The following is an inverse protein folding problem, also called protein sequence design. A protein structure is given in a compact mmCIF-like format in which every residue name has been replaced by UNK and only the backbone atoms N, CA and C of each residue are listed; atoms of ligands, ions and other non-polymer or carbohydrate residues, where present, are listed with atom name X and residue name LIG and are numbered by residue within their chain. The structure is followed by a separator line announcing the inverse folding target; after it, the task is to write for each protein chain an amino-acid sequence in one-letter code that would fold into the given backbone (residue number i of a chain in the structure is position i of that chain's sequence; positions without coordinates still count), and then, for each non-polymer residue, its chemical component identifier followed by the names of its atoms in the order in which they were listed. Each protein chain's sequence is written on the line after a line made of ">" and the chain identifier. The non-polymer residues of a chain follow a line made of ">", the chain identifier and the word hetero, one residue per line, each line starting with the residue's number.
data_IF_577633747731
#
_entry.id   IF_577633747731
#
_cell.length_a   1.000
_cell.length_b   1.000
_cell.length_c   1.000
_cell.angle_alpha   90.00
_cell.angle_beta   90.00
_cell.angle_gamma   90.00
#
_symmetry.space_group_name_H-M   'P 1'
#
loop_
_entity.id
_entity.type
_entity.pdbx_description
1 polymer ?
#
# COMPACT_ATOMS: atom_id res chain seq x y z
N UNK A 1 39.78 -61.91 9.95
CA UNK A 1 39.26 -61.02 8.54
C UNK A 1 37.53 -61.04 8.87
N UNK A 2 37.39 -59.36 9.23
CA UNK A 2 37.17 -58.29 9.00
C UNK A 2 36.84 -57.63 10.07
N UNK A 3 37.50 -56.70 10.68
CA UNK A 3 36.83 -55.84 12.21
C UNK A 3 36.81 -55.04 10.65
N UNK A 4 34.95 -54.45 10.20
CA UNK A 4 34.36 -53.26 9.47
C UNK A 4 34.25 -52.32 10.62
N UNK A 5 35.35 -51.29 10.88
CA UNK A 5 34.85 -50.14 11.52
C UNK A 5 33.74 -49.39 10.86
N UNK A 6 32.45 -49.22 11.03
CA UNK A 6 31.32 -48.14 10.43
C UNK A 6 31.87 -46.77 10.97
N UNK A 7 32.57 -46.13 10.22
CA UNK A 7 32.86 -44.52 10.20
C UNK A 7 31.39 -43.87 10.16
N UNK A 8 30.73 -43.64 11.45
CA UNK A 8 29.57 -42.47 10.85
C UNK A 8 30.18 -41.27 10.85
N UNK A 9 29.70 -40.75 9.69
CA UNK A 9 30.43 -39.22 9.33
C UNK A 9 29.17 -38.00 9.62
N UNK A 10 29.41 -37.94 10.88
CA UNK A 10 28.45 -37.17 11.44
C UNK A 10 28.35 -35.47 10.44
N UNK A 11 27.99 -35.23 9.48
CA UNK A 11 28.25 -34.21 8.92
C UNK A 11 26.98 -33.26 10.21
N UNK A 12 27.13 -33.02 10.60
CA UNK A 12 27.26 -31.38 11.52
C UNK A 12 27.15 -30.47 10.20
N UNK A 13 25.42 -30.20 9.88
CA UNK A 13 25.29 -28.69 9.20
C UNK A 13 25.62 -28.06 10.03
N UNK A 14 26.77 -27.22 9.82
CA UNK A 14 26.70 -25.52 10.78
C UNK A 14 26.10 -24.73 9.84
N UNK A 15 24.46 -24.87 10.14
CA UNK A 15 23.56 -23.76 9.52
C UNK A 15 24.21 -22.49 10.50
N UNK A 16 24.99 -21.76 9.34
CA UNK A 16 24.93 -20.31 9.42
C UNK A 16 23.70 -19.43 9.53
N UNK A 17 23.36 -19.74 11.24
CA UNK A 17 22.11 -18.75 11.37
C UNK A 17 22.24 -17.14 11.09
N UNK A 18 22.75 -16.52 10.03
CA UNK A 18 22.47 -15.44 9.71
C UNK A 18 21.51 -14.94 10.00
N UNK A 19 21.48 -14.30 11.57
CA UNK A 19 20.75 -13.23 12.06
C UNK A 19 21.42 -12.32 10.97
N UNK A 20 19.78 -11.89 10.12
CA UNK A 20 19.13 -10.70 9.03
C UNK A 20 18.97 -9.94 10.48
N UNK A 21 19.66 -9.03 10.69
CA UNK A 21 19.04 -8.29 11.87
C UNK A 21 18.42 -7.14 11.11
N UNK A 22 16.62 -7.41 11.00
CA UNK A 22 15.72 -6.49 10.17
C UNK A 22 16.01 -5.15 10.96
N UNK A 23 15.98 -4.59 10.34
CA UNK A 23 15.34 -3.05 10.45
C UNK A 23 13.79 -3.17 11.38
N UNK A 24 14.04 -2.32 12.54
CA UNK A 24 12.92 -2.35 13.34
C UNK A 24 12.09 -0.59 13.39
N UNK A 25 11.48 -0.52 12.98
CA UNK A 25 10.49 1.05 12.96
C UNK A 25 9.10 0.40 14.40
N UNK A 26 9.42 1.47 15.14
CA UNK A 26 8.47 1.69 16.21
C UNK A 26 7.18 2.27 15.66
N UNK A 27 5.93 2.13 15.14
CA UNK A 27 4.82 2.77 14.49
C UNK A 27 4.44 3.56 15.44
N UNK A 28 4.62 2.99 16.92
CA UNK A 28 4.33 3.80 18.19
C UNK A 28 4.76 3.48 19.20
N UNK A 29 5.25 4.41 19.69
CA UNK A 29 5.77 4.96 21.35
C UNK A 29 5.13 5.33 22.10
N UNK A 30 4.34 5.47 23.24
CA UNK A 30 4.01 5.75 23.91
C UNK A 30 5.07 6.36 25.15
N UNK A 31 6.17 5.99 25.33
CA UNK A 31 7.15 6.48 26.29
C UNK A 31 7.71 8.05 25.42
N UNK A 32 7.68 7.99 23.89
CA UNK A 32 8.23 9.01 23.44
C UNK A 32 7.21 10.29 23.62
N UNK A 33 7.67 11.82 24.02
CA UNK A 33 6.90 13.05 23.88
C UNK A 33 6.10 12.97 22.79
N UNK A 34 4.50 12.83 23.30
CA UNK A 34 3.84 13.19 22.26
C UNK A 34 3.20 14.42 21.53
N UNK A 35 4.11 15.33 21.74
CA UNK A 35 4.01 16.88 21.12
C UNK A 35 4.33 16.30 19.37
N UNK A 36 3.07 16.98 18.78
CA UNK A 36 3.42 17.10 17.73
C UNK A 36 4.76 17.60 16.92
N UNK A 37 5.46 17.00 15.73
CA UNK A 37 7.20 17.66 15.63
C UNK A 37 6.63 18.75 14.42
N UNK A 38 7.06 19.66 13.83
CA UNK A 38 6.77 20.35 12.84
C UNK A 38 8.34 19.82 11.85
N UNK A 39 8.09 19.30 10.27
CA UNK A 39 8.84 19.71 9.51
C UNK A 39 8.76 20.25 8.28
N UNK A 40 9.67 21.53 8.49
CA UNK A 40 9.76 21.88 6.84
C UNK A 40 9.58 21.53 5.83
N UNK A 41 8.67 21.94 4.74
CA UNK A 41 8.26 21.36 3.81
C UNK A 41 9.47 21.25 2.87
N UNK A 42 10.37 22.15 2.26
CA UNK A 42 11.70 22.67 1.79
C UNK A 42 12.45 21.32 2.39
N UNK A 43 12.28 20.98 3.26
CA UNK A 43 12.67 20.15 4.26
C UNK A 43 13.33 18.54 3.40
N UNK A 44 12.03 18.30 2.93
CA UNK A 44 11.73 16.94 2.37
C UNK A 44 10.93 17.21 0.70
N UNK A 45 10.80 18.56 0.28
CA UNK A 45 10.27 18.65 -0.75
C UNK A 45 11.18 19.07 -2.05
N UNK A 46 11.41 18.98 -3.05
CA UNK A 46 12.03 19.05 -4.19
C UNK A 46 11.75 20.37 -4.97
N UNK A 47 10.10 19.99 -5.24
CA UNK A 47 9.63 20.93 -6.13
C UNK A 47 7.55 20.67 -5.74
N UNK A 48 6.98 21.78 -5.99
CA UNK A 48 5.89 21.86 -5.59
C UNK A 48 4.53 21.92 -6.80
N UNK A 49 3.61 21.57 -7.03
CA UNK A 49 2.65 22.06 -8.42
C UNK A 49 1.33 21.99 -7.62
N UNK A 50 0.59 22.65 -8.11
CA UNK A 50 -0.65 23.21 -7.16
C UNK A 50 -1.31 23.63 -8.74
N UNK A 51 -2.50 22.16 -8.75
CA UNK A 51 -3.81 22.24 -10.29
C UNK A 51 -4.87 22.76 -9.36
N UNK A 52 -5.66 23.49 -9.44
CA UNK A 52 -6.85 24.03 -9.60
C UNK A 52 -7.78 22.83 -10.28
N UNK A 53 -8.79 22.17 -9.47
CA UNK A 53 -9.79 21.38 -10.43
C UNK A 53 -10.61 22.64 -10.82
N UNK A 54 -11.37 22.07 -12.13
CA UNK A 54 -12.53 23.24 -12.73
C UNK A 54 -13.71 22.77 -11.44
N UNK A 55 -14.20 23.71 -11.28
CA UNK A 55 -15.29 24.24 -10.48
C UNK A 55 -16.88 24.67 -11.59
N UNK A 56 -16.69 24.59 -12.60
CA UNK A 56 -17.57 25.58 -13.40
C UNK A 56 -19.12 24.69 -13.48
N UNK A 57 -19.64 25.19 -13.91
CA UNK A 57 -21.39 24.85 -13.88
C UNK A 57 -21.19 23.31 -14.92
N UNK A 58 -20.32 22.98 -15.51
CA UNK A 58 -20.57 21.88 -16.33
C UNK A 58 -19.18 20.85 -15.23
N UNK A 59 -18.44 20.92 -14.37
CA UNK A 59 -17.81 20.07 -13.83
C UNK A 59 -19.03 19.52 -12.91
N UNK A 60 -18.25 17.94 -12.34
CA UNK A 60 -19.40 17.39 -11.23
C UNK A 60 -18.80 17.87 -10.32
N UNK A 61 -19.95 17.97 -8.98
CA UNK A 61 -19.25 18.36 -7.69
C UNK A 61 -18.52 17.36 -7.00
N UNK A 62 -17.70 17.30 -6.98
CA UNK A 62 -16.62 16.30 -5.94
C UNK A 62 -16.61 15.99 -4.61
N UNK A 63 -17.76 15.18 -3.70
CA UNK A 63 -18.12 14.26 -2.34
C UNK A 63 -16.39 14.08 -1.97
N UNK A 64 -17.26 12.99 -1.36
CA UNK A 64 -15.97 12.36 -0.33
C UNK A 64 -14.60 11.53 -1.03
N UNK A 65 -13.60 12.13 -0.95
CA UNK A 65 -12.39 11.63 -2.15
C UNK A 65 -12.01 9.89 -1.12
N UNK A 66 -12.35 8.84 -2.50
CA UNK A 66 -11.92 7.96 -1.81
C UNK A 66 -10.61 7.28 -2.56
N UNK A 67 -10.67 7.67 -3.74
CA UNK A 67 -8.98 7.31 -4.45
C UNK A 67 -8.68 8.94 -5.14
N UNK A 68 -7.43 9.08 -5.70
CA UNK A 68 -6.81 9.67 -6.41
C UNK A 68 -5.89 8.85 -6.92
N UNK A 69 -5.99 8.97 -8.48
CA UNK A 69 -4.76 8.09 -9.40
C UNK A 69 -4.34 9.53 -10.38
N UNK A 70 -2.88 9.21 -10.42
CA UNK A 70 -2.27 10.33 -11.69
C UNK A 70 -1.54 9.13 -12.52
N UNK A 71 -1.55 9.46 -14.12
CA UNK A 71 -1.67 8.36 -15.01
C UNK A 71 -0.48 9.96 -15.87
N UNK A 72 0.11 9.53 -16.87
CA UNK A 72 0.91 10.48 -17.73
C UNK A 72 -0.39 11.58 -18.19
N UNK A 73 -1.28 11.00 -18.85
CA UNK A 73 -2.19 12.03 -19.02
C UNK A 73 -3.25 12.51 -18.80
N UNK A 74 -3.47 11.89 -17.33
CA UNK A 74 -4.82 12.91 -16.41
C UNK A 74 -4.67 12.17 -15.11
N UNK A 75 -5.55 13.10 -14.13
CA UNK A 75 -5.97 12.86 -12.54
C UNK A 75 -7.13 12.02 -12.62
N UNK A 76 -7.36 10.57 -11.94
CA UNK A 76 -8.62 10.47 -11.68
C UNK A 76 -9.14 10.36 -9.86
N UNK A 77 -10.52 11.09 -9.94
CA UNK A 77 -11.13 11.13 -8.62
C UNK A 77 -11.69 9.76 -8.61
N UNK A 78 -12.00 9.28 -7.63
CA UNK A 78 -12.85 7.95 -7.12
C UNK A 78 -13.79 9.02 -6.14
N UNK A 79 -14.94 9.42 -6.74
CA UNK A 79 -15.77 10.75 -5.23
C UNK A 79 -16.90 9.16 -4.69
N UNK A 80 -17.19 9.43 -3.81
CA UNK A 80 -18.53 8.94 -2.57
C UNK A 80 -18.50 7.47 -2.89
N UNK A 81 -17.45 6.82 -3.19
CA UNK A 81 -16.88 5.39 -4.05
C UNK A 81 -17.97 5.11 -5.12
N UNK A 82 -18.61 6.29 -5.92
CA UNK A 82 -19.53 5.99 -6.97
C UNK A 82 -19.67 7.16 -8.12
N UNK A 83 -17.88 7.67 -8.08
CA UNK A 83 -18.31 8.36 -9.53
C UNK A 83 -16.83 8.17 -9.56
N UNK A 84 -16.33 8.46 -10.83
CA UNK A 84 -15.25 8.17 -11.25
C UNK A 84 -14.68 9.43 -12.09
N UNK A 85 -14.34 10.68 -11.87
CA UNK A 85 -14.02 11.73 -12.68
C UNK A 85 -12.47 11.76 -13.16
N UNK A 86 -12.44 12.25 -14.72
CA UNK A 86 -11.41 12.24 -15.46
C UNK A 86 -11.05 13.77 -15.34
N UNK A 87 -9.59 14.78 -14.98
CA UNK A 87 -9.26 15.91 -15.76
C UNK A 87 -8.57 15.57 -15.93
N UNK A 88 -7.73 16.42 -16.90
CA UNK A 88 -6.28 16.80 -17.54
C UNK A 88 -5.34 17.11 -16.30
N UNK A 89 -4.11 17.51 -17.06
CA UNK A 89 -3.08 17.81 -16.00
C UNK A 89 -3.22 19.28 -15.73
N UNK A 90 -3.95 19.94 -16.09
CA UNK A 90 -4.08 21.31 -16.03
C UNK A 90 -4.95 21.70 -14.94
N UNK A 91 -6.11 20.56 -15.01
CA UNK A 91 -6.78 20.06 -13.80
C UNK A 91 -8.51 20.91 -14.28
N UNK A 92 -8.84 20.63 -15.80
CA UNK A 92 -10.04 20.71 -16.75
C UNK A 92 -10.32 19.08 -16.33
N UNK A 93 -12.08 19.45 -16.12
CA UNK A 93 -12.72 18.09 -16.39
C UNK A 93 -12.94 18.05 -17.88
N UNK A 94 -12.68 16.49 -17.68
CA UNK A 94 -12.77 15.83 -18.79
C UNK A 94 -13.77 15.36 -19.16
N UNK A 95 -14.54 14.01 -18.14
CA UNK A 95 -15.63 13.39 -18.24
C UNK A 95 -15.54 12.53 -16.68
N UNK A 96 -17.16 11.60 -16.93
CA UNK A 96 -16.90 10.96 -16.05
C UNK A 96 -16.64 9.90 -16.60
N UNK A 97 -16.10 8.34 -16.18
CA UNK A 97 -15.81 7.22 -16.58
C UNK A 97 -16.73 6.60 -16.06
N UNK A 98 -17.94 5.53 -16.88
CA UNK A 98 -18.92 4.70 -16.54
C UNK A 98 -20.10 5.75 -15.29
N UNK A 99 -20.88 4.92 -15.07
CA UNK A 99 -22.10 5.25 -14.40
C UNK A 99 -22.46 4.55 -13.48
N UNK A 100 -23.40 4.84 -12.28
CA UNK A 100 -23.91 3.59 -11.18
C UNK A 100 -25.06 2.50 -12.11
N UNK A 101 -24.67 1.57 -11.80
CA UNK A 101 -25.83 0.71 -12.55
C UNK A 101 -25.22 -0.77 -12.41
N UNK A 102 -25.88 -1.68 -13.15
CA UNK A 102 -25.81 -3.22 -13.33
C UNK A 102 -25.41 -3.26 -14.82
N UNK A 103 -25.68 -2.51 -15.87
CA UNK A 103 -25.55 -3.09 -17.35
C UNK A 103 -23.84 -3.10 -17.77
N UNK A 104 -23.94 -3.60 -18.92
CA UNK A 104 -22.08 -2.88 -19.36
C UNK A 104 -21.59 -2.17 -18.92
N UNK A 105 -20.48 -1.89 -18.53
CA UNK A 105 -19.83 -0.69 -18.36
C UNK A 105 -20.48 0.21 -17.33
N UNK A 106 -21.22 -0.36 -16.42
CA UNK A 106 -21.92 0.53 -15.27
C UNK A 106 -21.35 -0.23 -13.87
N UNK A 107 -21.06 0.00 -12.72
CA UNK A 107 -20.88 -0.66 -11.21
C UNK A 107 -21.66 -0.07 -10.52
N UNK A 108 -21.62 -0.50 -9.08
CA UNK A 108 -22.38 -0.48 -7.74
C UNK A 108 -21.50 1.15 -7.01
N UNK A 109 -20.39 0.49 -6.99
CA UNK A 109 -19.30 0.74 -5.88
C UNK A 109 -17.82 0.27 -6.49
N UNK A 110 -17.26 1.49 -6.83
CA UNK A 110 -15.99 1.84 -7.08
C UNK A 110 -14.78 1.43 -5.52
N UNK A 111 -14.18 0.37 -5.59
CA UNK A 111 -13.18 0.15 -4.73
C UNK A 111 -11.96 0.03 -4.86
N UNK A 112 -11.56 0.27 -5.64
CA UNK A 112 -9.92 0.17 -6.62
C UNK A 112 -9.66 1.20 -7.91
N UNK A 113 -8.91 1.40 -8.55
CA UNK A 113 -8.71 1.71 -9.62
C UNK A 113 -7.47 1.78 -10.17
N UNK A 114 -7.04 1.61 -11.37
CA UNK A 114 -5.65 1.42 -12.25
C UNK A 114 -5.67 2.35 -13.06
N UNK A 115 -4.79 2.90 -14.13
CA UNK A 115 -4.23 3.31 -15.56
C UNK A 115 -3.33 2.77 -15.54
N UNK A 116 -3.08 2.04 -16.62
CA UNK A 116 -2.02 1.56 -17.37
C UNK A 116 -1.58 2.05 -18.44
N UNK A 117 -0.84 3.40 -18.43
CA UNK A 117 -0.14 4.02 -19.66
C UNK A 117 0.09 3.13 -20.78
N UNK A 118 0.39 1.81 -20.80
CA UNK A 118 1.35 1.16 -21.72
C UNK A 118 -0.06 0.31 -22.88
N UNK A 119 -0.58 0.05 -22.12
CA UNK A 119 -1.71 -0.01 -22.75
C UNK A 119 -3.24 0.48 -23.13
N UNK A 120 -2.94 2.18 -22.31
CA UNK A 120 -3.88 2.83 -22.22
C UNK A 120 -5.66 2.38 -21.69
N UNK A 121 -4.97 1.46 -20.79
CA UNK A 121 -6.47 1.44 -20.19
C UNK A 121 -6.77 1.66 -19.03
N UNK A 122 -8.03 1.54 -18.61
CA UNK A 122 -8.55 2.43 -16.97
C UNK A 122 -9.35 0.77 -16.41
N UNK A 123 -8.50 0.35 -15.29
CA UNK A 123 -9.13 -0.63 -14.78
C UNK A 123 -9.99 -0.30 -13.37
N UNK A 124 -11.34 -0.21 -13.58
CA UNK A 124 -12.44 -0.03 -12.36
C UNK A 124 -12.65 -0.92 -11.29
N UNK A 125 -12.55 -1.35 -9.97
CA UNK A 125 -13.39 -2.55 -9.04
C UNK A 125 -14.32 -2.42 -9.03
N UNK A 126 -15.41 -2.73 -9.28
CA UNK A 126 -16.81 -2.73 -8.95
C UNK A 126 -17.07 -4.10 -8.09
N UNK A 127 -16.59 -3.67 -6.98
CA UNK A 127 -16.46 -4.66 -4.97
C UNK A 127 -18.21 -5.52 -5.32
N UNK A 128 -19.32 -4.73 -5.06
CA UNK A 128 -20.26 -5.39 -5.06
C UNK A 128 -20.94 -6.72 -5.90
N UNK A 129 -20.41 -6.33 -7.37
CA UNK A 129 -20.58 -6.77 -8.93
C UNK A 129 -19.59 -8.21 -8.61
N UNK A 130 -18.18 -8.18 -7.81
CA UNK A 130 -17.00 -8.63 -8.08
C UNK A 130 -16.35 -8.67 -9.22
N UNK A 131 -16.63 -7.62 -9.88
CA UNK A 131 -16.02 -7.10 -11.46
C UNK A 131 -14.94 -6.37 -11.80
N UNK A 132 -13.86 -6.56 -12.21
CA UNK A 132 -13.18 -5.02 -12.62
C UNK A 132 -13.50 -5.17 -13.84
N UNK A 133 -13.97 -4.24 -14.24
CA UNK A 133 -14.34 -3.57 -15.28
C UNK A 133 -13.28 -3.01 -15.99
N UNK A 134 -12.86 -2.96 -17.74
CA UNK A 134 -11.89 -2.50 -18.66
C UNK A 134 -12.51 -1.37 -19.46
N UNK A 135 -11.67 -0.17 -19.22
CA UNK A 135 -12.54 0.97 -19.78
C UNK A 135 -10.95 1.30 -21.03
N UNK A 136 -10.76 1.70 -22.07
CA UNK A 136 -9.86 2.14 -23.11
C UNK A 136 -9.84 3.72 -22.25
N UNK A 137 -8.77 4.27 -22.82
CA UNK A 137 -8.50 6.34 -22.81
C UNK A 137 -9.30 7.13 -22.97
N UNK A 138 -10.72 6.80 -23.90
CA UNK A 138 -11.14 7.40 -24.19
C UNK A 138 -12.01 7.59 -23.27
N UNK A 139 -12.32 6.79 -22.20
CA UNK A 139 -13.33 6.21 -21.12
C UNK A 139 -15.04 5.33 -21.59
N UNK A 140 -14.39 4.50 -22.78
CA UNK A 140 -15.36 3.71 -23.73
C UNK A 140 -14.98 2.16 -22.82
N UNK A 141 -15.83 1.49 -22.21
CA UNK A 141 -16.04 0.66 -21.76
C UNK A 141 -15.77 -0.50 -23.22
N UNK A 142 -14.89 -1.50 -22.74
CA UNK A 142 -14.30 -2.43 -23.03
C UNK A 142 -14.90 -4.36 -22.97
N UNK A 143 -14.83 -4.30 -21.62
CA UNK A 143 -15.50 -5.99 -21.11
C UNK A 143 -15.15 -5.53 -19.28
N UNK A 144 -15.17 -6.91 -18.90
CA UNK A 144 -15.32 -6.90 -17.84
C UNK A 144 -14.72 -8.23 -17.31
N UNK A 145 -13.62 -8.67 -16.16
CA UNK A 145 -13.16 -9.30 -15.78
C UNK A 145 -13.84 -9.77 -14.56
N UNK A 146 -14.56 -11.38 -14.02
CA UNK A 146 -15.03 -11.80 -12.94
C UNK A 146 -13.94 -12.27 -11.96
N UNK A 147 -13.06 -12.08 -11.06
CA UNK A 147 -12.38 -13.09 -10.78
C UNK A 147 -12.98 -14.29 -10.15
N UNK A 148 -12.74 -15.80 -10.93
CA UNK A 148 -13.02 -17.15 -10.56
C UNK A 148 -12.13 -17.84 -9.24
N UNK A 149 -12.37 -17.83 -7.94
CA UNK A 149 -11.55 -18.66 -7.13
C UNK A 149 -12.13 -20.07 -7.19
N UNK A 150 -11.19 -20.92 -7.29
CA UNK A 150 -11.45 -22.03 -7.19
C UNK A 150 -12.42 -22.41 -5.28
N UNK A 151 -11.73 -21.96 -4.54
CA UNK A 151 -12.21 -21.56 -2.95
C UNK A 151 -13.35 -20.43 -3.20
N UNK A 152 -14.74 -20.65 -2.72
CA UNK A 152 -15.96 -20.14 -2.91
C UNK A 152 -15.98 -19.17 -1.82
N UNK A 153 -15.19 -19.51 -0.31
CA UNK A 153 -15.04 -18.06 0.25
C UNK A 153 -14.16 -17.63 -0.11
N UNK A 154 -13.89 -16.93 -1.22
CA UNK A 154 -12.55 -15.85 -1.56
C UNK A 154 -13.26 -14.94 -2.36
N UNK A 155 -13.42 -13.73 -1.67
CA UNK A 155 -13.91 -12.21 -2.51
C UNK A 155 -12.80 -11.33 -2.71
N UNK A 156 -12.25 -10.70 -4.02
CA UNK A 156 -11.15 -9.30 -4.05
C UNK A 156 -11.86 -8.27 -3.22
N UNK A 157 -10.52 -8.00 -2.40
CA UNK A 157 -10.94 -6.71 -1.70
C UNK A 157 -10.42 -5.71 -2.30
N UNK A 158 -9.63 -5.72 -2.84
CA UNK A 158 -8.79 -4.75 -3.98
C UNK A 158 -7.98 -4.88 -4.96
N UNK A 159 -7.15 -4.51 -5.56
CA UNK A 159 -5.94 -4.48 -6.84
C UNK A 159 -4.49 -3.62 -6.27
N UNK A 160 -3.53 -4.10 -6.30
CA UNK A 160 -2.57 -3.13 -6.53
C UNK A 160 -1.41 -3.52 -8.66
N UNK A 161 -1.22 -2.33 -8.93
CA UNK A 161 -0.72 -2.31 -10.37
C UNK A 161 0.49 -3.00 -9.33
N UNK A 162 0.87 -4.05 -10.35
CA UNK A 162 2.70 -4.55 -10.42
C UNK A 162 3.05 -4.76 -11.43
N UNK A 163 3.76 -3.95 -12.31
CA UNK A 163 4.38 -4.52 -13.39
C UNK A 163 3.12 -4.19 -14.42
N UNK A 164 3.23 -5.31 -15.58
CA UNK A 164 2.22 -4.77 -16.61
C UNK A 164 1.12 -6.30 -16.00
N UNK A 165 1.31 -6.64 -14.63
CA UNK A 165 0.14 -7.42 -14.11
C UNK A 165 -0.66 -6.10 -12.82
N UNK A 166 -2.01 -7.07 -12.52
CA UNK A 166 -2.61 -6.68 -11.23
C UNK A 166 -2.37 -7.71 -9.72
N UNK A 167 -1.77 -6.95 -8.96
CA UNK A 167 -1.57 -8.01 -7.75
C UNK A 167 -2.99 -7.68 -6.96
N UNK A 168 -3.66 -8.95 -6.64
CA UNK A 168 -5.05 -8.82 -6.45
C UNK A 168 -5.38 -9.53 -4.61
N UNK A 169 -5.77 -9.05 -3.80
CA UNK A 169 -5.44 -9.44 -2.39
C UNK A 169 -7.50 -9.32 -2.13
N UNK A 170 -7.42 -10.59 -1.50
CA UNK A 170 -8.75 -11.71 -1.44
C UNK A 170 -9.04 -11.31 0.23
N UNK A 171 -10.42 -11.11 0.90
CA UNK A 171 -10.55 -11.45 2.21
C UNK A 171 -11.39 -13.02 1.78
N UNK A 172 -10.90 -13.86 2.96
CA UNK A 172 -10.67 -15.11 2.84
C UNK A 172 -11.29 -15.82 4.81
N UNK A 173 -11.53 -17.07 4.55
CA UNK A 173 -11.67 -16.89 6.52
C UNK A 173 -10.11 -17.45 7.00
N UNK A 174 -9.62 -16.40 7.10
CA UNK A 174 -8.28 -16.29 7.54
C UNK A 174 -8.15 -14.91 8.23
N UNK A 175 -7.51 -14.15 9.26
CA UNK A 175 -6.56 -12.86 9.29
C UNK A 175 -5.78 -12.89 8.21
N UNK A 176 -5.25 -13.53 7.16
CA UNK A 176 -4.18 -13.43 6.61
C UNK A 176 -4.58 -13.55 5.05
N UNK A 177 -4.65 -12.56 4.55
CA UNK A 177 -5.07 -12.64 2.95
C UNK A 177 -4.75 -13.16 2.49
N UNK A 178 -5.24 -13.88 1.10
CA UNK A 178 -4.47 -14.77 0.01
C UNK A 178 -4.06 -13.26 -1.17
N UNK A 179 -2.53 -14.03 -1.86
CA UNK A 179 -2.31 -12.81 -2.35
C UNK A 179 -2.28 -13.31 -3.92
N UNK A 180 -3.14 -12.57 -5.27
CA UNK A 180 -2.87 -13.36 -6.55
C UNK A 180 -2.21 -12.66 -7.62
N UNK A 181 -1.22 -12.75 -8.11
CA UNK A 181 -1.20 -11.70 -9.36
C UNK A 181 -1.48 -12.72 -10.82
N UNK A 182 -2.92 -11.54 -11.43
CA UNK A 182 -3.45 -11.79 -12.47
C UNK A 182 -3.06 -10.78 -13.27
N UNK A 183 -2.97 -11.93 -14.75
CA UNK A 183 -2.33 -11.39 -15.67
C UNK A 183 -3.41 -11.07 -16.92
N UNK A 184 -3.88 -9.71 -16.69
CA UNK A 184 -4.87 -9.50 -17.85
C UNK A 184 -4.74 -9.68 -19.07
N UNK A 185 -3.27 -10.61 -19.76
CA UNK A 185 -3.00 -10.20 -20.87
C UNK A 185 -3.94 -12.08 -21.32
N UNK A 186 -3.87 -12.40 -20.56
CA UNK A 186 -4.01 -14.00 -20.16
C UNK A 186 -5.03 -14.31 -19.34
N UNK A 187 -5.77 -13.40 -18.93
CA UNK A 187 -7.00 -13.87 -18.17
C UNK A 187 -6.36 -15.05 -16.96
N UNK A 188 -5.28 -14.78 -16.84
CA UNK A 188 -5.13 -16.36 -15.70
C UNK A 188 -4.20 -15.53 -14.29
N UNK A 189 -4.39 -16.38 -13.60
CA UNK A 189 -3.57 -16.28 -12.06
C UNK A 189 -2.91 -16.80 -11.29
N UNK A 190 -1.56 -16.03 -11.02
CA UNK A 190 -0.71 -17.06 -10.29
C UNK A 190 -0.91 -17.32 -8.73
N UNK A 191 -0.59 -18.28 -7.89
CA UNK A 191 -0.44 -17.92 -6.43
C UNK A 191 0.35 -17.14 -5.93
N UNK A 192 0.53 -16.21 -5.24
CA UNK A 192 1.69 -15.21 -4.35
C UNK A 192 1.48 -15.57 -3.44
N UNK A 193 0.60 -16.08 -2.45
CA UNK A 193 0.95 -15.91 -0.81
C UNK A 193 -0.50 -16.74 -0.53
N UNK A 194 -0.44 -17.91 0.44
CA UNK A 194 -2.37 -18.46 0.70
C UNK A 194 -1.88 -18.05 2.28
N UNK A 195 -3.32 -17.77 2.65
CA UNK A 195 -3.41 -18.16 3.80
C UNK A 195 -3.10 -19.13 4.70
N UNK A 196 -2.81 -19.24 5.38
CA UNK A 196 -2.43 -20.14 6.02
C UNK A 196 -2.91 -21.57 7.47
N UNK A 197 -3.78 -20.63 7.93
CA UNK A 197 -4.99 -21.53 8.74
C UNK A 197 -6.67 -20.62 8.42
N UNK A 198 -7.52 -21.66 8.91
CA UNK A 198 -8.66 -21.61 8.57
C UNK A 198 -8.96 -20.65 9.98
N UNK A 199 -9.86 -19.65 9.90
CA UNK A 199 -10.47 -19.11 11.52
C UNK A 199 -11.23 -19.85 12.24
N UNK A 200 -11.40 -19.87 13.57
CA UNK A 200 -11.94 -21.01 14.29
C UNK A 200 -13.52 -20.65 14.46
N UNK A 201 -14.65 -21.07 14.94
CA UNK A 201 -15.56 -20.76 15.33
C UNK A 201 -15.25 -19.78 16.29
N UNK A 202 -16.28 -18.08 16.26
CA UNK A 202 -16.53 -17.35 17.04
C UNK A 202 -15.13 -16.06 16.83
N UNK A 203 -14.37 -16.66 15.79
CA UNK A 203 -13.14 -15.52 15.30
C UNK A 203 -13.61 -14.50 14.38
N UNK A 204 -13.42 -12.82 14.35
CA UNK A 204 -13.68 -12.00 13.54
C UNK A 204 -12.75 -12.01 12.99
N UNK A 205 -12.96 -12.14 11.79
CA UNK A 205 -11.56 -10.94 10.18
C UNK A 205 -11.79 -9.30 10.80
N UNK A 206 -10.32 -8.79 10.98
CA UNK A 206 -9.52 -7.49 11.32
C UNK A 206 -8.80 -6.88 10.39
N UNK A 207 -8.38 -7.59 9.54
CA UNK A 207 -7.30 -7.42 8.79
C UNK A 207 -7.50 -6.55 7.65
N UNK A 208 -6.77 -5.54 7.05
CA UNK A 208 -6.28 -5.03 5.82
C UNK A 208 -4.89 -5.03 5.49
N UNK A 209 -5.01 -5.23 4.24
CA UNK A 209 -3.36 -5.10 3.55
C UNK A 209 -3.28 -4.10 2.75
N UNK A 210 -2.40 -3.71 3.06
CA UNK A 210 -1.51 -2.20 3.02
C UNK A 210 -0.14 -2.41 1.91
N UNK A 211 -0.03 -2.11 0.49
CA UNK A 211 0.24 -2.60 -0.56
C UNK A 211 1.00 -0.70 -1.11
N UNK A 212 2.01 -0.64 -0.94
CA UNK A 212 2.65 0.60 -1.32
C UNK A 212 4.19 0.27 -1.77
N UNK A 213 4.52 0.98 -2.52
CA UNK A 213 6.20 1.77 -2.78
C UNK A 213 6.25 1.81 -4.41
N UNK A 214 7.07 1.24 -4.73
CA UNK A 214 7.92 0.82 -6.24
C UNK A 214 6.78 -0.64 -6.65
N UNK A 215 5.98 0.14 -7.91
CA UNK A 215 4.99 -0.46 -8.58
C UNK A 215 5.70 -2.42 -9.29
N UNK A 216 7.64 -1.95 -9.22
CA UNK A 216 7.77 -3.13 -9.53
C UNK A 216 8.43 -4.34 -8.52
N UNK A 217 7.98 -3.85 -7.36
CA UNK A 217 8.67 -4.24 -6.36
C UNK A 217 8.04 -3.67 -4.12
N UNK A 218 6.78 -4.07 -4.69
CA UNK A 218 5.79 -3.22 -3.38
C UNK A 218 6.24 -3.81 -2.47
N UNK A 219 5.90 -2.81 -1.27
CA UNK A 219 5.77 -3.72 -0.18
C UNK A 219 4.29 -3.76 0.56
N UNK A 220 4.40 -4.45 1.48
CA UNK A 220 3.16 -5.41 2.04
C UNK A 220 3.19 -5.33 3.36
N UNK A 221 2.21 -4.93 3.56
CA UNK A 221 1.60 -4.82 5.36
C UNK A 221 0.73 -5.10 5.62
N UNK A 222 0.62 -5.68 6.58
CA UNK A 222 -0.83 -6.57 7.04
C UNK A 222 -0.86 -5.99 9.12
N UNK A 223 -2.27 -5.84 9.41
CA UNK A 223 -2.33 -5.74 10.63
C UNK A 223 -1.89 -6.68 11.60
N UNK A 224 -1.80 -8.08 11.26
CA UNK A 224 -1.72 -9.43 12.31
C UNK A 224 -0.13 -9.54 11.80
N UNK A 225 0.60 -9.47 11.32
CA UNK A 225 2.08 -9.36 10.89
C UNK A 225 2.89 -8.22 10.72
N UNK A 226 3.81 -8.22 12.04
CA UNK A 226 4.67 -7.35 12.18
C UNK A 226 5.70 -6.96 11.19
N UNK A 227 5.78 -7.73 10.29
CA UNK A 227 6.46 -7.85 9.25
C UNK A 227 6.28 -7.29 7.67
N UNK A 228 6.96 -5.97 7.58
CA UNK A 228 6.84 -5.17 6.15
C UNK A 228 7.51 -6.57 5.06
N UNK A 229 6.88 -7.16 4.03
CA UNK A 229 7.69 -7.87 3.10
C UNK A 229 7.79 -6.90 2.18
N UNK A 230 8.52 -7.23 1.57
CA UNK A 230 8.87 -6.72 -0.19
C UNK A 230 8.52 -7.77 -1.39
N UNK A 231 7.55 -7.60 -1.94
CA UNK A 231 7.20 -8.85 -3.48
C UNK A 231 8.18 -8.30 -4.77
N UNK A 232 9.18 -9.58 -4.32
CA UNK A 232 10.28 -9.62 -5.59
C UNK A 232 10.37 -11.30 -6.14
N UNK A 233 10.04 -10.66 -7.15
CA UNK A 233 10.34 -11.78 -8.04
C UNK A 233 9.34 -13.04 -7.92
N UNK A 234 7.77 -12.40 -7.55
CA UNK A 234 6.57 -13.09 -7.45
C UNK A 234 7.02 -14.13 -5.63
N UNK A 235 7.53 -13.30 -5.42
CA UNK A 235 8.04 -14.17 -3.63
C UNK A 235 7.68 -12.62 -2.73
N UNK A 236 7.41 -13.44 -1.79
CA UNK A 236 7.28 -12.46 -0.36
C UNK A 236 8.51 -12.69 0.00
N UNK A 237 9.32 -11.56 0.38
CA UNK A 237 10.79 -11.03 1.17
C UNK A 237 10.53 -10.70 2.40
N UNK A 238 10.99 -10.86 3.64
CA UNK A 238 10.62 -10.38 4.67
C UNK A 238 11.58 -9.49 4.56
N UNK A 239 11.80 -7.97 4.92
CA UNK A 239 12.59 -6.61 5.01
C UNK A 239 12.61 -6.12 6.27
N UNK A 240 11.62 -5.58 6.76
CA UNK A 240 11.53 -4.91 7.67
C UNK A 240 10.31 -5.27 8.87
N UNK A 241 10.51 -4.95 10.41
CA UNK A 241 9.33 -4.89 11.31
C UNK A 241 8.49 -3.46 11.37
N UNK A 242 7.23 -3.67 11.50
CA UNK A 242 6.81 -2.39 11.76
C UNK A 242 5.81 -2.72 13.14
N UNK A 243 6.47 -2.49 14.56
CA UNK A 243 6.57 -2.83 15.95
C UNK A 243 5.16 -1.39 16.21
N UNK A 244 4.21 -2.13 16.65
CA UNK A 244 3.16 -1.25 17.60
C UNK A 244 2.80 -1.10 19.19
N UNK A 245 4.08 -2.18 19.42
CA UNK A 245 4.19 -2.25 21.17
C UNK A 245 2.95 -3.10 21.64
N UNK A 246 2.07 -2.73 22.61
CA UNK A 246 1.58 -3.59 23.29
C UNK A 246 0.11 -3.57 22.45
N UNK A 247 -0.38 -2.84 21.18
CA UNK A 247 -1.33 -2.86 20.77
C UNK A 247 -1.67 -3.89 19.45
N UNK A 248 -0.86 -5.00 19.90
CA UNK A 248 -0.47 -5.98 18.58
C UNK A 248 -1.64 -6.97 19.00
N UNK A 249 -2.40 -7.03 17.72
CA UNK A 249 -3.80 -7.89 17.40
C UNK A 249 -3.19 -9.67 17.51
N UNK A 250 -3.51 -9.79 18.63
CA UNK A 250 -3.17 -11.57 18.92
C UNK A 250 -4.03 -12.64 18.46
N UNK A 251 -4.02 -13.61 18.14
CA UNK A 251 -4.98 -14.77 18.06
C UNK A 251 -6.07 -14.76 18.92
N UNK A 252 -5.63 -14.48 20.04
CA UNK A 252 -6.36 -14.81 21.28
C UNK A 252 -7.60 -13.59 21.26
N UNK A 253 -6.92 -12.68 20.86
CA UNK A 253 -8.40 -11.43 21.08
C UNK A 253 -9.34 -11.35 19.58
N UNK A 254 -9.38 -12.12 18.31
CA UNK A 254 -10.34 -12.55 17.60
C UNK A 254 -11.46 -12.47 18.07
N UNK A 255 -11.61 -13.88 19.13
CA UNK A 255 -12.92 -14.06 19.96
C UNK A 255 -13.93 -13.05 20.13
N UNK A 256 -15.23 -13.12 19.80
CA UNK A 256 -15.70 -11.79 19.84
C UNK A 256 -15.99 -11.70 21.73
N UNK A 257 -16.08 -12.46 22.23
CA UNK A 257 -16.28 -12.19 23.69
C UNK A 257 -15.42 -11.82 24.27
N UNK A 258 -13.67 -12.06 23.82
CA UNK A 258 -12.68 -11.07 24.46
C UNK A 258 -12.52 -9.71 23.53
N UNK A 259 -13.17 -9.59 22.56
CA UNK A 259 -12.91 -8.48 21.56
C UNK A 259 -13.20 -6.98 22.52
N UNK A 260 -14.58 -7.27 23.00
CA UNK A 260 -15.71 -6.34 24.18
C UNK A 260 -15.06 -5.80 25.24
N UNK A 261 -14.41 -7.27 25.65
CA UNK A 261 -13.91 -6.97 27.09
C UNK A 261 -12.16 -6.45 27.35
N UNK A 262 -11.88 -6.46 25.93
CA UNK A 262 -10.60 -5.92 25.93
C UNK A 262 -10.36 -4.26 26.18
N UNK A 263 -10.01 -3.51 27.74
CA UNK A 263 -10.11 -2.00 27.85
C UNK A 263 -8.46 -2.28 27.38
N UNK A 264 -8.29 -2.48 25.74
CA UNK A 264 -6.89 -1.94 25.58
C UNK A 264 -7.09 -0.38 24.30
N UNK A 265 -6.16 -0.30 24.37
CA UNK A 265 -5.46 0.54 23.68
C UNK A 265 -5.88 0.20 21.62
N UNK A 266 -6.31 0.68 20.95
CA UNK A 266 -6.46 0.07 19.61
C UNK A 266 -5.86 0.78 18.54
N UNK A 267 -4.58 0.41 17.65
CA UNK A 267 -4.16 1.04 16.65
C UNK A 267 -4.68 0.68 15.22
N UNK A 268 -5.25 1.53 14.40
CA UNK A 268 -5.77 1.08 13.19
C UNK A 268 -4.71 2.00 12.15
N UNK A 269 -3.99 1.65 11.37
CA UNK A 269 -3.16 2.43 10.02
C UNK A 269 -4.94 2.71 9.29
N UNK A 270 -4.64 3.76 9.04
CA UNK A 270 -5.43 4.35 7.80
C UNK A 270 -4.90 3.93 6.15
N UNK A 271 -4.01 4.65 6.03
CA UNK A 271 -2.57 4.65 4.74
C UNK A 271 -1.38 4.77 4.99
N UNK A 272 -0.87 3.90 4.12
CA UNK A 272 0.61 4.15 3.67
C UNK A 272 1.18 4.31 2.15
N UNK A 273 2.04 5.59 2.43
CA UNK A 273 2.00 6.42 1.29
C UNK A 273 3.72 6.45 1.01
N UNK A 274 4.21 6.05 -0.08
CA UNK A 274 5.90 6.15 -0.11
C UNK A 274 6.21 7.24 -1.69
N UNK A 275 6.38 8.18 -1.36
CA UNK A 275 7.37 9.38 -2.26
C UNK A 275 8.92 9.36 -2.02
N UNK A 276 9.17 8.96 -3.03
CA UNK A 276 10.98 8.30 -2.72
C UNK A 276 11.50 7.79 -1.62
N UNK A 277 12.63 8.46 -1.15
CA UNK A 277 12.58 7.82 0.01
C UNK A 277 12.14 7.71 0.94
N UNK A 278 10.77 8.58 1.80
CA UNK A 278 10.36 8.98 2.33
C UNK A 278 8.63 8.15 2.42
N UNK A 279 8.84 7.44 3.63
CA UNK A 279 6.90 6.79 3.85
C UNK A 279 6.15 7.44 4.84
N UNK A 280 5.23 7.71 4.39
CA UNK A 280 4.09 8.32 5.24
C UNK A 280 3.44 7.25 6.02
N UNK A 281 3.28 6.99 7.34
CA UNK A 281 2.42 6.49 7.90
C UNK A 281 1.26 7.27 8.56
N UNK A 282 -0.06 6.71 8.16
CA UNK A 282 -1.33 7.84 8.98
C UNK A 282 -1.98 6.72 9.56
N UNK A 283 -2.31 7.00 10.56
CA UNK A 283 -3.02 5.93 11.48
C UNK A 283 -3.36 6.94 13.11
N UNK A 284 -4.51 5.42 13.51
CA UNK A 284 -4.93 6.12 14.39
C UNK A 284 -4.71 5.39 15.88
N UNK A 285 -5.08 6.31 17.02
CA UNK A 285 -5.29 5.43 18.30
C UNK A 285 -6.52 5.56 19.30
N UNK A 286 -7.07 4.91 19.46
CA UNK A 286 -8.07 5.18 20.41
C UNK A 286 -7.52 4.62 21.80
N UNK A 287 -8.03 5.35 23.00
CA UNK A 287 -7.23 5.05 24.41
C UNK A 287 -8.59 4.35 25.05
N UNK A 288 -8.45 3.27 25.68
CA UNK A 288 -10.03 2.96 26.33
C UNK A 288 -11.10 2.75 25.76
N UNK A 289 -10.82 2.57 24.14
CA UNK A 289 -11.83 2.21 23.41
C UNK A 289 -13.27 3.87 23.52
N UNK A 290 -12.39 5.02 24.23
CA UNK A 290 -13.09 6.36 23.84
C UNK A 290 -13.59 6.31 22.23
N UNK A 291 -14.61 7.19 21.60
CA UNK A 291 -15.35 7.28 21.15
C UNK A 291 -13.82 8.43 19.75
N UNK A 292 -13.41 8.97 20.53
CA UNK A 292 -12.22 9.67 19.81
C UNK A 292 -11.20 9.43 20.03
N UNK A 293 -11.15 9.11 18.46
CA UNK A 293 -9.44 8.41 17.84
C UNK A 293 -8.55 9.59 18.00
N UNK A 294 -7.65 9.10 18.33
CA UNK A 294 -6.14 10.23 18.08
C UNK A 294 -5.73 10.10 16.45
N UNK A 295 -5.25 11.03 15.71
CA UNK A 295 -4.84 10.66 14.23
C UNK A 295 -3.80 11.15 14.31
N UNK A 296 -2.08 10.45 14.14
CA UNK A 296 -0.91 10.44 14.04
C UNK A 296 -0.81 10.66 12.04
N UNK A 297 0.85 11.37 11.82
CA UNK A 297 1.37 10.90 10.58
C UNK A 297 2.57 11.10 11.41
N UNK A 298 2.99 10.05 10.94
CA UNK A 298 4.52 9.69 11.20
C UNK A 298 5.71 9.17 9.48
N UNK A 299 7.12 9.60 9.53
CA UNK A 299 7.63 9.58 8.84
C UNK A 299 9.01 8.68 9.03
N UNK A 300 8.81 7.68 7.90
CA UNK A 300 10.26 6.95 8.20
C UNK A 300 11.05 7.15 7.07
N UNK A 301 12.23 7.25 7.11
CA UNK A 301 13.24 7.58 5.79
C UNK A 301 13.81 6.17 5.55
N UNK A 302 14.18 5.47 4.30
CA UNK A 302 14.30 4.33 4.21
C UNK A 302 15.69 4.43 3.72
N UNK A 303 16.40 5.78 3.58
CA UNK A 303 17.60 5.96 2.97
C UNK A 303 18.43 5.85 4.34
N UNK A 304 18.39 6.64 5.27
CA UNK A 304 18.58 7.02 6.82
C UNK A 304 18.41 6.12 7.64
N UNK A 305 17.17 5.24 7.68
CA UNK A 305 16.74 4.45 8.39
C UNK A 305 15.85 5.57 9.52
N UNK A 306 15.61 6.90 9.43
CA UNK A 306 15.35 7.80 10.77
C UNK A 306 13.55 7.70 10.80
N UNK A 307 13.30 7.76 11.90
CA UNK A 307 11.55 7.17 12.13
C UNK A 307 11.70 8.72 13.31
N UNK A 308 10.45 9.29 12.42
CA UNK A 308 10.09 10.41 13.14
C UNK A 308 7.70 10.07 13.42
N UNK A 309 8.01 10.20 14.71
CA UNK A 309 6.57 9.51 15.41
C UNK A 309 5.97 11.33 15.15
N UNK A 310 4.41 11.20 14.80
CA UNK A 310 3.52 12.42 15.05
C UNK A 310 4.12 13.58 14.52
N UNK A 311 4.05 13.65 13.43
CA UNK A 311 4.32 15.26 12.51
C UNK A 311 3.65 15.88 11.54
N UNK A 312 3.77 16.81 11.69
CA UNK A 312 3.29 18.26 10.73
C UNK A 312 4.11 18.60 9.98
N UNK A 313 4.11 18.43 8.42
CA UNK A 313 4.64 18.81 7.58
C UNK A 313 4.27 20.44 6.77
N UNK A 314 4.79 21.15 6.93
CA UNK A 314 4.79 23.01 7.13
C UNK A 314 5.44 23.51 6.34
N UNK A 315 4.76 24.25 5.10
CA UNK A 315 6.05 25.05 4.50
C UNK A 315 5.62 26.38 5.48
N UNK A 316 6.59 26.98 5.42
CA UNK A 316 6.75 28.55 6.26
C UNK A 316 5.62 29.48 5.77
N UNK A 317 5.57 29.94 4.36
CA UNK A 317 4.87 30.83 4.47
C UNK A 317 3.23 30.67 3.76
N UNK A 318 3.09 29.17 3.47
CA UNK A 318 2.12 29.10 2.83
C UNK A 318 1.12 27.90 3.74
N UNK A 319 0.09 27.44 4.09
CA UNK A 319 -0.91 27.02 5.20
C UNK A 319 -1.25 26.35 4.28
N UNK A 320 -2.11 26.18 3.19
CA UNK A 320 -2.26 25.25 2.12
C UNK A 320 -1.24 24.00 2.02
N UNK A 321 -0.19 24.19 2.04
CA UNK A 321 0.99 23.36 1.65
C UNK A 321 1.72 22.33 2.64
N UNK A 322 0.56 22.72 4.17
CA UNK A 322 0.87 21.86 5.07
C UNK A 322 0.76 20.19 4.82
N UNK A 323 1.09 19.31 5.18
CA UNK A 323 0.63 17.70 4.97
C UNK A 323 0.30 17.70 6.50
N UNK A 324 -1.13 17.14 7.44
CA UNK A 324 -0.82 16.58 8.55
C UNK A 324 -1.80 15.49 9.11
N UNK A 325 -1.72 14.58 9.62
CA UNK A 325 -2.33 13.41 10.18
C UNK A 325 -3.94 13.14 9.22
N UNK A 326 -4.67 14.71 9.61
CA UNK A 326 -6.39 14.45 8.40
C UNK A 326 -6.00 14.12 7.13
N UNK A 327 -5.12 14.72 6.06
CA UNK A 327 -5.27 14.84 5.11
C UNK A 327 -5.15 13.34 4.57
N UNK A 328 -5.27 13.61 2.80
CA UNK A 328 -5.34 12.23 2.10
C UNK A 328 -4.30 12.49 1.24
N UNK A 329 -3.13 11.47 1.56
CA UNK A 329 -2.39 11.64 0.27
C UNK A 329 -2.16 10.28 -0.51
N UNK A 330 -1.94 10.32 -1.47
CA UNK A 330 -1.75 9.05 -2.68
C UNK A 330 -0.45 9.27 -3.01
N UNK A 331 0.15 8.14 -3.66
CA UNK A 331 1.20 8.21 -4.69
C UNK A 331 0.77 8.60 -6.03
N UNK A 332 1.99 9.48 -6.14
CA UNK A 332 1.57 10.17 -7.79
C UNK A 332 2.39 8.84 -9.08
N UNK A 333 2.63 9.61 -10.20
CA UNK A 333 2.85 8.34 -11.42
C UNK A 333 4.18 8.47 -11.13
N UNK A 334 4.98 8.98 -10.91
CA UNK A 334 6.40 8.55 -10.23
C UNK A 334 6.55 8.26 -8.97
N UNK A 335 7.48 7.56 -8.97
CA UNK A 335 7.62 7.24 -7.20
C UNK A 335 8.16 8.06 -6.59
N UNK A 336 8.67 9.05 -7.11
CA UNK A 336 9.15 10.21 -5.87
C UNK A 336 7.84 11.59 -5.51
N UNK A 337 6.85 11.23 -6.49
CA UNK A 337 5.70 12.14 -6.30
C UNK A 337 4.45 11.18 -5.47
N UNK A 338 4.42 12.34 -4.08
CA UNK A 338 3.41 12.41 -3.89
C UNK A 338 2.11 13.44 -3.95
N UNK A 339 0.59 12.82 -3.85
CA UNK A 339 -0.63 13.88 -4.42
C UNK A 339 -0.91 14.11 -3.25
N UNK A 340 -1.53 15.58 -2.91
CA UNK A 340 -2.33 15.92 -1.85
C UNK A 340 -3.59 16.28 -2.67
N UNK A 341 -4.87 16.07 -1.93
CA UNK A 341 -6.22 16.94 -2.39
C UNK A 341 -6.90 17.80 -1.35
N UNK A 342 -7.32 18.89 -1.50
CA UNK A 342 -7.57 19.93 -0.46
C UNK A 342 -8.81 20.58 -1.45
N UNK A 343 -9.50 21.38 -0.75
CA UNK A 343 -10.69 21.97 -0.56
C UNK A 343 -11.96 21.44 -1.24
N UNK A 344 -12.37 21.00 -0.04
CA UNK A 344 -13.80 19.67 -0.52
C UNK A 344 -14.14 19.63 1.62
N UNK A 345 -15.29 19.19 1.43
CA UNK A 345 -16.75 19.85 0.65
C UNK A 345 -17.09 21.08 2.02
N UNK A 346 -16.29 21.26 2.58
CA UNK A 346 -16.39 22.43 4.09
C UNK A 346 -15.53 23.77 3.93
N UNK A 347 -15.29 24.11 2.63
CA UNK A 347 -14.30 25.11 2.56
C UNK A 347 -15.25 25.51 1.19
N UNK A 348 -15.45 27.03 1.28
CA UNK A 348 -15.28 28.25 -0.20
C UNK A 348 -14.10 27.77 -1.23
N UNK A 349 -13.87 27.19 -0.78
CA UNK A 349 -12.41 27.55 -1.93
C UNK A 349 -12.70 26.24 -2.92
N UNK A 350 -11.90 26.15 -4.13
CA UNK A 350 -12.27 25.17 -5.39
C UNK A 350 -11.11 24.03 -4.63
N UNK A 351 -12.17 22.39 -5.31
CA UNK A 351 -10.83 21.53 -4.47
C UNK A 351 -9.19 21.45 -5.60
N UNK A 352 -8.18 21.37 -5.09
CA UNK A 352 -7.03 22.00 -5.51
C UNK A 352 -6.26 20.01 -5.11
N UNK A 353 -5.25 20.08 -6.22
CA UNK A 353 -4.74 18.63 -6.45
C UNK A 353 -2.94 19.64 -5.70
N UNK A 354 -2.41 18.64 -5.33
CA UNK A 354 -1.17 19.54 -4.61
C UNK A 354 -0.42 18.43 -5.06
N UNK A 355 0.30 18.72 -6.12
CA UNK A 355 1.62 17.54 -6.37
C UNK A 355 3.12 17.61 -5.52
N UNK A 356 3.35 17.10 -4.64
CA UNK A 356 4.78 17.48 -4.14
C UNK A 356 5.51 16.38 -4.89
N UNK A 357 6.93 16.85 -5.36
CA UNK A 357 7.72 15.84 -5.73
C UNK A 357 8.84 15.85 -4.65
N UNK A 358 9.36 14.85 -3.76
CA UNK A 358 9.96 14.11 -2.69
C UNK A 358 11.60 14.50 -2.91
N UNK A 359 12.36 14.70 -1.85
CA UNK A 359 13.96 14.47 -1.97
C UNK A 359 14.08 13.10 -2.22
N UNK A 360 14.70 12.91 -3.54
CA UNK A 360 15.49 11.68 -3.42
C UNK A 360 17.30 11.79 -3.49
N UNK A 361 17.73 11.33 -2.20
CA UNK A 361 18.99 11.38 -2.40
C UNK A 361 20.11 10.85 -2.84
N UNK A 362 19.41 9.67 -3.49
CA UNK A 362 20.48 8.69 -4.33
C UNK A 362 19.99 7.92 -5.52
N UNK A 363 20.11 8.47 -6.97
CA UNK A 363 19.65 7.81 -7.85
C UNK A 363 20.08 6.04 -8.11
N UNK A 364 20.70 5.42 -7.09
CA UNK A 364 21.22 4.09 -6.53
C UNK A 364 21.46 3.41 -5.22
N UNK A 365 20.15 3.75 -4.87
CA UNK A 365 19.92 3.06 -3.62
C UNK A 365 19.27 1.58 -4.07
N UNK A 366 20.64 0.88 -4.49
CA UNK A 366 20.95 -0.54 -4.23
C UNK A 366 20.33 -0.82 -2.82
N UNK A 367 19.06 -1.56 -2.87
CA UNK A 367 19.42 -2.52 -1.28
C UNK A 367 20.45 -3.35 -2.39
N UNK A 368 21.63 -2.57 -1.60
CA UNK A 368 23.11 -3.95 -1.71
C UNK A 368 22.71 -5.47 -1.05
N UNK A 369 22.10 -6.15 -1.68
CA UNK A 369 21.64 -7.48 -1.87
C UNK A 369 23.33 -7.67 -1.45
N UNK A 370 24.13 -8.48 -0.30
CA UNK A 370 25.21 -8.76 -0.46
C UNK A 370 26.03 -9.31 -1.57
N UNK A 371 26.15 -9.34 -2.55
CA UNK A 371 26.80 -9.92 -3.81
C UNK A 371 28.02 -10.27 -3.46
N UNK A 372 27.98 -11.72 -2.81
CA UNK A 372 28.68 -12.75 -2.32
C UNK A 372 29.32 -13.24 -3.65
N UNK A 373 30.49 -12.67 -4.62
CA UNK A 373 31.10 -12.38 -5.56
C UNK A 373 31.32 -14.06 -5.39
N UNK A 374 31.55 -15.20 -5.77
CA UNK A 374 31.96 -16.67 -5.50
C UNK A 374 33.15 -16.26 -6.93
N UNK A 375 33.99 -15.95 -5.85
CA UNK A 375 35.03 -16.25 -6.87
C UNK A 375 35.83 -18.14 -6.66
N UNK A 376 35.66 -18.62 -8.11
CA UNK A 376 35.89 -20.15 -8.10
C UNK A 376 37.40 -19.88 -8.45
N UNK A 377 38.39 -19.93 -7.76
CA UNK A 377 39.71 -20.24 -7.49
C UNK A 377 39.83 -21.79 -8.28
N UNK A 378 40.09 -21.51 -9.49
CA UNK A 378 40.17 -23.37 -9.83
C UNK A 378 41.45 -23.08 -9.72
N UNK A 379 41.96 -24.20 -8.77
CA UNK A 379 43.15 -24.76 -9.10
C UNK A 379 43.18 -26.12 -9.72
N UNK A 380 44.18 -25.68 -10.91
CA UNK A 380 44.71 -26.95 -11.43
C UNK A 380 45.84 -27.92 -10.60
N UNK A 381 44.91 -29.14 -10.85
CA UNK A 381 46.43 -30.06 -10.14
C UNK A 381 46.87 -30.67 -11.00
N UNK A 382 48.13 -30.41 -11.35
CA UNK A 382 49.23 -31.39 -12.62
C UNK A 382 49.14 -32.74 -11.46
N UNK A 383 49.15 -33.79 -12.78
CA UNK A 383 50.01 -35.05 -12.43
C UNK A 383 50.67 -35.13 -12.45
N UNK A 384 51.24 -36.23 -11.25
CA UNK A 384 52.73 -36.95 -11.77
C UNK A 384 52.15 -38.09 -12.22
#
# INVERSE_FOLDING_TARGET
>A
MKNSLLIILLVISISCSRSENFKVINLHDISKNGDCQTIPLDSIVAGTEIIELDNSEKAPIIGVISSLYESDWSFYIVSDGKFVYEYDKTGKFIRQIGTQGRGPGEYLSIDGISVNDKDSSINLFDFPSQRLLKYNRNGNYLSYYKPHFKDTLLYLQSFYPYKDSLLFYTSNNSSRMDLFLFNDSVGDMDVISKKERDMLPGEMILSNVYIYGKKQNPFIYNYFNDTIFILKNKKLVPTMLARIGNMRIDYDVLFEEKWGNSAKSEFHMRNIVQGGDLVFFFYTISINKERAQTKFLSLYDVSSGNYTQNVQIKDKNDSLLTIGSRDLVFQGSSTEDILVIKGLPESDKNPIIIKFKTKWENGESSFRCCRLSVCIIVQTATKI
#
